data_IF_344299685122
#
_entry.id   IF_344299685122
#
_cell.length_a   1.000
_cell.length_b   1.000
_cell.length_c   1.000
_cell.angle_alpha   90.00
_cell.angle_beta   90.00
_cell.angle_gamma   90.00
#
_symmetry.space_group_name_H-M   'P 1'
#
loop_
_entity.id
_entity.type
_entity.pdbx_description
1 polymer ?
#
# COMPACT_ATOMS: atom_id res chain seq x y z
N UNK A 1 25.87 1.78 3.93
CA UNK A 1 25.80 1.26 5.57
C UNK A 1 24.28 0.64 4.59
N UNK A 2 23.80 -0.79 5.46
CA UNK A 2 22.72 -1.33 5.75
C UNK A 2 21.45 -0.88 6.88
N UNK A 3 20.71 -0.46 5.97
CA UNK A 3 19.49 0.40 6.97
C UNK A 3 19.15 -1.11 7.86
N UNK A 4 19.29 -1.37 9.20
CA UNK A 4 18.58 -2.61 10.23
C UNK A 4 16.53 -2.97 10.14
N UNK A 5 15.82 -1.39 9.91
CA UNK A 5 14.71 -1.55 9.57
C UNK A 5 14.47 -2.11 7.97
N UNK A 6 15.11 -1.64 7.23
CA UNK A 6 15.14 -1.67 5.69
C UNK A 6 15.65 -3.76 5.35
N UNK A 7 16.18 -4.51 6.61
CA UNK A 7 16.49 -5.47 6.71
C UNK A 7 15.60 -6.68 7.26
N UNK A 8 15.05 -6.13 8.43
CA UNK A 8 13.89 -6.59 9.01
C UNK A 8 12.65 -6.48 7.98
N UNK A 9 12.23 -5.55 7.51
CA UNK A 9 11.51 -5.44 6.21
C UNK A 9 11.88 -6.39 5.50
N UNK A 10 12.95 -6.78 4.82
CA UNK A 10 13.02 -7.93 3.50
C UNK A 10 13.05 -8.94 4.13
N UNK A 11 13.46 -9.46 5.36
CA UNK A 11 12.95 -10.64 6.24
C UNK A 11 11.51 -10.80 5.86
N UNK A 12 10.62 -10.20 6.49
CA UNK A 12 9.35 -10.69 6.82
C UNK A 12 8.89 -10.76 5.20
N UNK A 13 9.30 -9.82 4.46
CA UNK A 13 8.54 -9.94 3.20
C UNK A 13 9.01 -11.47 2.03
N UNK A 14 10.05 -11.40 2.31
CA UNK A 14 10.78 -12.75 1.75
C UNK A 14 10.10 -14.21 2.42
N UNK A 15 9.91 -14.23 3.37
CA UNK A 15 9.07 -15.38 4.33
C UNK A 15 8.01 -15.25 3.86
N UNK A 16 7.26 -14.27 3.63
CA UNK A 16 5.92 -14.66 2.96
C UNK A 16 5.83 -14.60 1.69
N UNK A 17 6.72 -14.27 0.79
CA UNK A 17 6.59 -14.58 -0.28
C UNK A 17 6.96 -16.16 -0.47
N UNK A 18 8.08 -16.77 0.23
CA UNK A 18 7.84 -18.07 0.65
C UNK A 18 6.94 -19.12 1.02
N UNK A 19 6.06 -18.69 1.73
CA UNK A 19 4.51 -19.46 1.57
C UNK A 19 4.18 -19.47 1.00
N UNK A 20 4.17 -18.80 -0.46
CA UNK A 20 3.15 -18.67 -1.72
C UNK A 20 4.35 -19.30 -2.81
N UNK A 21 5.27 -19.51 -2.87
CA UNK A 21 6.72 -19.98 -3.07
C UNK A 21 7.35 -18.73 -4.44
N UNK A 22 6.79 -17.15 -4.41
CA UNK A 22 6.47 -16.07 -5.12
C UNK A 22 5.79 -16.30 -6.03
N UNK A 23 4.02 -17.08 -6.19
CA UNK A 23 3.53 -17.21 -7.23
C UNK A 23 2.24 -15.90 -6.55
N UNK A 24 2.17 -14.97 -7.39
CA UNK A 24 1.73 -13.87 -7.11
C UNK A 24 -0.07 -14.01 -6.95
N UNK A 25 -0.45 -14.92 -8.19
CA UNK A 25 -1.42 -14.97 -8.44
C UNK A 25 -1.83 -15.92 -6.85
N UNK A 26 -1.42 -16.48 -6.19
CA UNK A 26 -1.66 -17.33 -5.04
C UNK A 26 -1.65 -16.34 -3.77
N UNK A 27 -0.57 -15.90 -3.83
CA UNK A 27 -1.06 -14.78 -2.27
C UNK A 27 -2.15 -13.75 -2.91
N UNK A 28 -2.62 -13.13 -4.23
CA UNK A 28 -3.53 -12.62 -4.24
C UNK A 28 -4.71 -13.53 -4.13
N UNK A 29 -4.93 -14.70 -4.15
CA UNK A 29 -6.12 -15.47 -4.19
C UNK A 29 -6.42 -15.50 -2.62
N UNK A 30 -5.14 -15.72 -1.77
CA UNK A 30 -5.22 -15.98 0.09
C UNK A 30 -5.94 -14.34 0.14
N UNK A 31 -5.19 -13.32 0.06
CA UNK A 31 -5.68 -12.06 0.27
C UNK A 31 -7.10 -11.78 0.11
N UNK A 32 -7.84 -12.35 -1.02
CA UNK A 32 -9.42 -12.26 -1.70
C UNK A 32 -9.83 -13.13 -0.86
N UNK A 33 -9.76 -14.46 -0.72
CA UNK A 33 -10.25 -15.17 0.56
C UNK A 33 -10.36 -14.32 1.94
N UNK A 34 -9.46 -14.01 2.30
CA UNK A 34 -9.27 -13.30 3.82
C UNK A 34 -10.11 -12.26 3.93
N UNK A 35 -10.75 -11.68 2.83
CA UNK A 35 -11.25 -10.48 2.43
C UNK A 35 -12.77 -10.83 2.57
N UNK A 36 -13.03 -11.99 1.97
CA UNK A 36 -14.32 -12.40 1.87
C UNK A 36 -14.63 -13.14 3.25
N UNK A 37 -13.47 -13.60 4.02
CA UNK A 37 -13.69 -14.51 5.02
C UNK A 37 -14.16 -13.38 6.61
N UNK A 38 -13.66 -11.89 6.64
CA UNK A 38 -13.76 -11.52 7.29
C UNK A 38 -14.64 -10.37 7.95
N UNK A 39 -16.17 -10.82 7.33
CA UNK A 39 -17.03 -10.22 7.54
C UNK A 39 -17.27 -8.46 6.95
N UNK A 40 -16.08 -7.92 6.45
CA UNK A 40 -16.14 -6.71 6.50
C UNK A 40 -16.91 -6.45 4.90
N UNK A 41 -17.44 -4.97 5.56
CA UNK A 41 -18.25 -4.34 4.02
C UNK A 41 -16.73 -3.74 3.17
N UNK A 42 -16.74 -4.24 2.04
CA UNK A 42 -15.36 -3.91 0.97
C UNK A 42 -16.36 -2.41 0.38
N UNK A 43 -16.21 -1.57 0.72
CA UNK A 43 -16.01 -0.11 0.17
C UNK A 43 -15.34 0.31 -0.46
N UNK A 44 -15.73 0.81 -2.29
CA UNK A 44 -14.87 1.78 -3.25
C UNK A 44 -14.96 2.88 -2.95
N UNK A 45 -13.77 3.77 -2.32
CA UNK A 45 -14.16 4.96 -2.16
C UNK A 45 -13.78 5.65 -3.70
N UNK A 46 -14.80 6.47 -3.85
CA UNK A 46 -14.21 7.73 -4.75
C UNK A 46 -13.11 8.25 -4.43
N UNK A 47 -12.84 8.30 -6.19
CA UNK A 47 -11.45 9.54 -5.63
C UNK A 47 -11.69 10.87 -5.86
N UNK A 48 -11.40 11.38 -4.44
CA UNK A 48 -11.79 12.71 -4.70
C UNK A 48 -10.87 13.55 -4.86
N UNK A 49 -10.99 14.38 -5.63
CA UNK A 49 -9.73 15.39 -5.92
C UNK A 49 -8.89 15.63 -5.11
N UNK A 50 -7.85 16.21 -4.33
CA UNK A 50 -7.43 16.44 -3.08
C UNK A 50 -8.11 18.27 -3.30
N UNK A 51 -8.27 18.42 -2.26
CA UNK A 51 -7.90 19.82 -1.84
C UNK A 51 -6.71 20.78 -2.24
N UNK A 52 -6.49 21.64 -3.06
CA UNK A 52 -4.93 22.12 -2.65
C UNK A 52 -4.42 22.79 -1.39
N UNK A 53 -3.72 22.46 -1.09
CA UNK A 53 -3.03 22.59 0.55
C UNK A 53 -2.73 24.12 0.44
N UNK A 54 -2.64 24.93 1.21
CA UNK A 54 -2.13 26.13 1.57
C UNK A 54 -0.78 26.56 0.91
N UNK A 55 0.36 25.42 1.72
CA UNK A 55 1.19 25.35 1.02
C UNK A 55 1.57 25.45 -0.54
N UNK A 56 0.80 24.89 -1.42
CA UNK A 56 0.95 24.54 -3.13
C UNK A 56 0.12 26.34 -3.27
N UNK A 57 -0.73 26.55 -3.23
CA UNK A 57 -1.07 27.75 -3.75
C UNK A 57 -0.83 29.03 -2.95
N UNK A 58 0.11 28.88 -2.51
CA UNK A 58 1.24 29.92 -1.89
C UNK A 58 2.25 29.89 -2.97
N UNK A 59 2.91 28.56 -3.46
CA UNK A 59 3.76 29.02 -5.06
C UNK A 59 3.60 29.03 -6.05
N UNK A 60 2.05 29.23 -6.50
CA UNK A 60 1.77 29.19 -7.45
C UNK A 60 1.52 31.04 -7.64
N UNK A 61 1.39 31.46 -6.53
CA UNK A 61 1.17 33.22 -6.64
C UNK A 61 2.40 33.64 -6.52
N UNK A 62 3.57 32.92 -6.37
CA UNK A 62 4.89 33.78 -6.50
C UNK A 62 5.10 33.46 -7.68
N UNK A 63 4.70 32.76 -8.74
CA UNK A 63 5.43 32.59 -9.93
C UNK A 63 4.62 33.08 -11.00
N UNK A 64 3.78 33.92 -10.70
CA UNK A 64 2.90 34.76 -11.80
C UNK A 64 3.36 36.22 -11.70
#
# INVERSE_FOLDING_TARGET
MKDPIVEEVRMHRMEHTQKFRGDLSAICADLRSIQTTSGHKIVRLASTKPEPTNASSRRKKQRG
#
